data_IF_056413910177
#
_entry.id   IF_056413910177
#
_cell.length_a   1.000
_cell.length_b   1.000
_cell.length_c   1.000
_cell.angle_alpha   90.00
_cell.angle_beta   90.00
_cell.angle_gamma   90.00
#
_symmetry.space_group_name_H-M   'P 1'
#
loop_
_entity.id
_entity.type
_entity.pdbx_description
1 polymer ?
#
# COMPACT_ATOMS: atom_id res chain seq x y z
N UNK A 1 9.58 -25.37 19.04
CA UNK A 1 10.94 -24.90 18.98
C UNK A 1 12.11 -26.18 18.74
N UNK A 2 11.97 -26.79 19.55
CA UNK A 2 12.99 -28.18 19.55
C UNK A 2 13.31 -28.75 18.12
N UNK A 3 12.11 -29.65 18.21
CA UNK A 3 11.39 -30.42 16.80
C UNK A 3 11.48 -29.39 15.68
N UNK A 4 11.54 -28.21 15.33
CA UNK A 4 11.96 -27.16 14.08
C UNK A 4 13.24 -26.70 14.08
N UNK A 5 14.18 -26.82 15.20
CA UNK A 5 15.93 -26.72 14.67
C UNK A 5 16.87 -28.09 14.42
N UNK A 6 15.58 -29.21 14.76
CA UNK A 6 16.62 -30.23 14.46
C UNK A 6 15.69 -30.42 13.20
N UNK A 7 14.61 -30.47 12.49
CA UNK A 7 14.13 -30.44 11.13
C UNK A 7 14.98 -29.62 10.08
N UNK A 8 15.28 -28.35 10.76
CA UNK A 8 16.22 -27.56 9.54
C UNK A 8 17.95 -28.25 10.01
N UNK A 9 18.47 -28.50 10.92
CA UNK A 9 19.32 -29.05 11.07
C UNK A 9 19.67 -30.30 10.16
N UNK A 10 18.78 -31.26 9.84
CA UNK A 10 18.45 -32.13 9.28
C UNK A 10 18.46 -31.99 7.79
N UNK A 11 17.82 -30.53 7.45
CA UNK A 11 17.26 -30.54 5.81
C UNK A 11 16.00 -30.96 5.49
N UNK A 12 15.37 -31.37 6.36
CA UNK A 12 14.00 -32.06 6.54
C UNK A 12 12.94 -31.10 5.49
N UNK A 13 12.78 -29.63 5.90
CA UNK A 13 12.22 -28.83 5.45
C UNK A 13 12.83 -27.77 4.91
N UNK A 14 12.60 -27.17 3.60
CA UNK A 14 13.40 -25.71 3.12
C UNK A 14 13.07 -24.74 3.77
N UNK A 15 14.18 -24.44 4.43
CA UNK A 15 14.65 -22.86 5.59
C UNK A 15 13.41 -21.98 4.92
N UNK A 16 13.29 -21.38 4.06
CA UNK A 16 12.20 -20.51 3.06
C UNK A 16 10.72 -20.75 4.22
N UNK A 17 10.16 -22.39 3.73
CA UNK A 17 9.11 -22.54 4.42
C UNK A 17 8.86 -22.14 5.76
N UNK A 18 10.27 -23.08 6.29
CA UNK A 18 10.21 -23.07 7.70
C UNK A 18 10.17 -21.82 8.45
N UNK A 19 11.03 -20.46 8.12
CA UNK A 19 10.83 -19.32 8.26
C UNK A 19 9.19 -18.77 8.01
N UNK A 20 8.78 -19.08 6.99
CA UNK A 20 7.14 -18.47 6.66
C UNK A 20 6.14 -18.97 8.49
N UNK A 21 6.69 -20.68 8.29
CA UNK A 21 5.41 -21.12 9.23
C UNK A 21 5.78 -20.60 10.46
N UNK A 22 7.16 -20.28 10.98
CA UNK A 22 7.06 -19.80 12.25
C UNK A 22 6.95 -18.46 12.82
N UNK A 23 7.08 -17.18 11.26
CA UNK A 23 6.76 -15.99 11.21
C UNK A 23 4.61 -16.22 11.49
N UNK A 24 4.39 -16.90 11.01
CA UNK A 24 2.71 -17.31 11.17
C UNK A 24 2.07 -17.57 12.68
N UNK A 25 3.27 -18.76 13.26
CA UNK A 25 3.11 -19.20 14.56
C UNK A 25 3.16 -17.90 15.50
N UNK A 26 4.27 -16.96 15.23
CA UNK A 26 4.64 -15.92 16.56
C UNK A 26 3.23 -14.93 16.35
N UNK A 27 2.42 -14.47 14.76
CA UNK A 27 1.72 -13.44 14.70
C UNK A 27 0.51 -14.09 15.51
N UNK A 28 -0.07 -15.52 15.22
CA UNK A 28 -0.62 -16.15 15.81
C UNK A 28 -0.54 -15.90 17.71
N UNK A 29 0.52 -15.87 18.27
CA UNK A 29 0.62 -15.70 19.50
C UNK A 29 1.32 -13.85 19.95
N UNK A 30 0.85 -13.18 18.97
CA UNK A 30 0.69 -11.99 19.28
C UNK A 30 0.02 -11.31 20.52
N UNK A 31 0.47 -10.01 21.58
CA UNK A 31 0.21 -9.82 21.98
C UNK A 31 1.15 -8.30 22.77
N UNK A 32 0.21 -7.68 23.43
CA UNK A 32 0.73 -6.28 23.90
C UNK A 32 1.93 -6.30 24.43
N UNK A 33 3.37 -5.84 24.12
CA UNK A 33 4.06 -6.01 24.44
C UNK A 33 4.26 -4.75 25.43
N UNK A 34 4.62 -5.14 27.20
CA UNK A 34 4.40 -4.37 27.85
C UNK A 34 5.89 -4.03 28.80
N UNK A 35 7.04 -4.37 28.07
CA UNK A 35 8.41 -4.38 27.98
C UNK A 35 8.95 -3.13 26.67
N UNK A 36 8.09 -2.87 26.08
CA UNK A 36 8.60 -1.48 24.41
C UNK A 36 7.41 -0.39 25.22
N UNK A 37 8.34 0.84 25.39
CA UNK A 37 7.58 1.74 25.00
C UNK A 37 8.01 2.57 24.18
N UNK A 38 6.94 3.65 23.56
CA UNK A 38 7.59 4.83 22.19
C UNK A 38 7.16 5.88 23.37
N UNK A 39 8.26 6.65 23.10
CA UNK A 39 8.09 7.91 23.41
C UNK A 39 6.97 9.12 22.80
N UNK A 40 6.51 9.57 24.31
CA UNK A 40 5.02 10.35 23.96
C UNK A 40 5.57 11.87 23.81
N UNK A 41 4.74 12.22 22.62
CA UNK A 41 5.27 13.62 22.13
C UNK A 41 4.29 13.93 21.00
N UNK A 42 3.25 13.34 20.62
CA UNK A 42 2.40 13.76 20.07
C UNK A 42 1.23 14.38 21.66
N UNK A 43 0.77 15.13 21.18
CA UNK A 43 -0.20 15.73 22.17
C UNK A 43 -1.89 15.39 21.87
N UNK A 44 -2.09 14.82 21.14
CA UNK A 44 -3.55 13.92 19.69
C UNK A 44 -3.46 12.77 19.61
N UNK A 45 -4.64 12.39 19.29
CA UNK A 45 -4.80 11.07 18.95
C UNK A 45 -3.27 10.96 17.58
N UNK A 46 -2.80 9.83 16.87
CA UNK A 46 -1.94 9.27 15.95
C UNK A 46 -2.44 8.87 15.12
N UNK A 47 -2.63 9.29 13.91
CA UNK A 47 -3.90 9.16 12.57
C UNK A 47 -2.52 7.95 11.64
N UNK A 48 -1.44 8.22 11.70
CA UNK A 48 -0.32 7.30 10.88
C UNK A 48 0.59 7.52 11.12
N UNK A 49 1.23 5.25 10.84
CA UNK A 49 2.59 5.30 11.83
C UNK A 49 3.18 4.84 9.97
N UNK A 50 4.54 4.92 9.95
CA UNK A 50 5.17 4.20 8.63
C UNK A 50 6.17 3.81 8.72
N UNK A 51 6.71 2.22 8.56
CA UNK A 51 8.12 1.98 8.85
C UNK A 51 8.97 2.06 7.88
N UNK A 52 10.37 2.49 7.92
CA UNK A 52 11.10 2.15 7.28
C UNK A 52 11.55 1.24 5.94
N UNK A 53 11.14 0.89 5.01
CA UNK A 53 10.86 0.10 4.29
C UNK A 53 12.38 -1.31 4.21
N UNK A 54 13.60 -0.34 4.36
CA UNK A 54 14.80 -1.45 4.10
C UNK A 54 15.30 -2.01 5.30
N UNK A 55 15.64 -1.04 6.46
CA UNK A 55 16.36 -1.73 7.48
C UNK A 55 15.31 -1.82 8.92
N UNK A 56 13.73 -1.45 8.69
CA UNK A 56 13.22 -0.94 8.96
C UNK A 56 13.18 -0.77 10.55
N UNK A 57 14.39 -0.25 10.62
CA UNK A 57 14.92 0.56 12.10
C UNK A 57 14.35 1.75 12.40
N UNK A 58 13.90 2.45 11.85
CA UNK A 58 13.67 4.51 11.97
C UNK A 58 11.79 4.11 11.50
N UNK A 59 10.94 5.00 12.42
CA UNK A 59 9.58 4.98 12.00
C UNK A 59 9.12 6.36 12.83
N UNK A 60 8.06 6.73 11.24
CA UNK A 60 7.35 8.09 11.34
C UNK A 60 6.10 7.70 12.09
N UNK A 61 5.70 8.82 12.58
CA UNK A 61 4.84 8.85 12.55
C UNK A 61 3.79 10.19 12.64
N UNK A 62 2.25 10.43 12.34
CA UNK A 62 2.09 11.38 11.86
C UNK A 62 0.77 12.26 13.20
N UNK A 63 0.44 13.03 13.78
CA UNK A 63 -0.64 13.11 14.56
C UNK A 63 -1.70 14.20 14.20
N UNK A 64 -2.26 14.02 15.03
CA UNK A 64 -3.87 15.39 14.62
C UNK A 64 -3.32 16.91 15.19
N UNK A 65 -2.42 16.83 15.71
CA UNK A 65 -1.82 18.20 16.23
C UNK A 65 -1.21 18.65 15.07
N UNK A 66 -0.83 18.23 14.33
CA UNK A 66 0.53 18.49 12.81
C UNK A 66 1.35 18.48 13.41
N UNK A 67 2.03 17.51 14.16
CA UNK A 67 3.17 16.83 14.26
C UNK A 67 3.57 15.83 13.70
N UNK A 68 5.40 15.73 13.29
CA UNK A 68 5.63 14.73 12.75
C UNK A 68 6.86 14.43 13.78
N UNK A 69 6.79 13.24 14.07
CA UNK A 69 7.81 12.25 14.71
C UNK A 69 8.56 10.91 14.04
N UNK A 70 10.26 11.30 14.04
CA UNK A 70 10.66 10.18 13.85
C UNK A 70 11.35 9.35 14.93
N UNK A 71 11.05 7.71 15.42
CA UNK A 71 11.63 7.03 15.87
C UNK A 71 13.03 6.36 15.79
N UNK A 72 13.54 5.89 16.64
CA UNK A 72 14.53 4.90 16.62
C UNK A 72 13.91 3.74 17.03
N UNK A 73 13.32 2.50 16.65
CA UNK A 73 12.87 1.66 17.50
C UNK A 73 13.81 0.01 17.75
N UNK A 74 15.28 0.94 17.64
CA UNK A 74 15.86 -0.51 18.06
C UNK A 74 16.48 -0.39 19.31
N UNK A 75 16.99 -1.46 19.98
CA UNK A 75 17.34 -1.58 21.50
C UNK A 75 18.72 -1.40 21.42
N UNK A 76 19.27 -0.44 21.87
CA UNK A 76 20.89 -0.46 22.33
C UNK A 76 20.92 -0.17 23.95
N UNK A 77 19.75 -1.10 24.66
CA UNK A 77 20.34 -1.31 26.36
C UNK A 77 20.48 -2.40 26.15
N UNK A 78 21.37 -2.51 26.98
CA UNK A 78 21.63 -4.80 27.48
C UNK A 78 20.11 -4.82 27.99
N UNK A 79 18.69 -4.25 28.53
CA UNK A 79 18.34 -4.59 29.09
C UNK A 79 17.10 -5.64 28.13
N UNK A 80 15.68 -6.17 28.45
CA UNK A 80 15.23 -6.53 27.21
C UNK A 80 14.06 -5.46 27.29
N UNK A 81 13.61 -5.14 28.11
CA UNK A 81 12.76 -3.82 28.15
C UNK A 81 13.95 -2.16 27.82
N UNK A 82 12.78 -1.49 26.89
CA UNK A 82 13.26 -0.13 26.29
C UNK A 82 12.36 0.76 25.76
N UNK A 83 12.37 1.81 25.63
CA UNK A 83 11.85 3.06 24.94
C UNK A 83 12.31 3.28 23.89
N UNK A 84 11.72 3.21 23.06
CA UNK A 84 11.77 3.69 21.09
C UNK A 84 11.68 5.38 21.82
N UNK A 85 13.08 5.65 21.42
CA UNK A 85 13.38 7.77 21.38
C UNK A 85 13.08 7.89 19.96
N UNK A 86 12.34 9.61 20.24
CA UNK A 86 12.47 10.09 18.82
C UNK A 86 13.84 10.50 18.38
N UNK A 87 14.11 10.54 17.40
CA UNK A 87 15.10 11.05 17.00
C UNK A 87 14.82 12.67 16.34
N UNK A 88 13.88 12.45 15.79
CA UNK A 88 13.53 14.15 15.20
C UNK A 88 12.54 14.00 15.35
N UNK A 89 11.55 15.26 15.58
CA UNK A 89 10.02 15.83 15.50
C UNK A 89 10.29 17.44 14.63
N UNK A 90 9.40 17.06 14.00
CA UNK A 90 8.51 18.67 13.25
C UNK A 90 7.45 18.89 14.13
N UNK A 91 8.10 19.47 14.92
CA UNK A 91 7.04 20.22 16.38
C UNK A 91 6.60 21.43 15.70
N UNK A 92 6.15 22.55 16.72
CA UNK A 92 5.23 23.26 16.50
C UNK A 92 6.16 24.86 16.48
N UNK A 93 7.56 24.48 16.37
CA UNK A 93 8.80 25.75 16.45
C UNK A 93 9.27 25.22 14.92
N UNK A 94 8.94 24.44 14.25
CA UNK A 94 9.71 24.62 12.94
C UNK A 94 8.62 25.14 11.97
N UNK A 95 10.00 25.79 10.99
CA UNK A 95 8.90 26.68 10.35
C UNK A 95 8.21 26.37 9.45
N UNK A 96 8.17 24.93 8.88
CA UNK A 96 7.08 24.44 8.04
C UNK A 96 6.16 23.03 8.43
N UNK A 97 5.74 23.31 9.70
CA UNK A 97 5.12 22.08 10.34
C UNK A 97 3.66 22.26 10.16
N UNK A 98 3.24 21.45 10.01
CA UNK A 98 1.26 21.40 9.23
C UNK A 98 0.55 21.65 10.39
N UNK A 99 -0.41 22.82 10.10
CA UNK A 99 -1.23 23.59 10.43
C UNK A 99 -2.19 22.59 11.12
N UNK A 100 -2.90 22.06 10.62
CA UNK A 100 -4.13 20.93 11.00
C UNK A 100 -3.51 19.28 10.96
N UNK A 101 -3.90 18.22 11.48
CA UNK A 101 -4.07 16.93 11.33
C UNK A 101 -3.14 16.71 9.99
N UNK A 102 -2.37 15.49 10.47
CA UNK A 102 -1.58 15.25 9.08
C UNK A 102 -2.06 13.79 9.27
N UNK A 103 -2.42 12.90 8.16
CA UNK A 103 -3.47 12.02 8.01
C UNK A 103 -2.39 10.96 7.45
N UNK A 104 -1.84 11.34 6.70
CA UNK A 104 -0.51 10.07 6.06
C UNK A 104 0.45 10.78 6.11
N UNK A 105 1.38 10.23 6.54
CA UNK A 105 2.91 10.01 6.35
C UNK A 105 3.71 8.60 5.36
N UNK A 106 5.09 8.31 4.86
CA UNK A 106 5.14 7.87 4.33
C UNK A 106 6.97 7.51 4.29
N UNK A 107 7.33 7.03 4.59
CA UNK A 107 8.23 7.11 3.59
C UNK A 107 8.88 6.85 2.49
N UNK A 108 9.81 7.26 1.45
CA UNK A 108 10.33 7.20 0.48
C UNK A 108 10.41 5.91 -0.35
N UNK A 109 9.84 5.10 -0.89
CA UNK A 109 10.29 3.70 -0.69
C UNK A 109 11.30 3.37 -1.38
N UNK A 110 11.94 3.60 -1.91
CA UNK A 110 13.57 3.40 -2.95
C UNK A 110 14.72 4.38 -2.11
N UNK A 111 14.35 5.43 -0.79
CA UNK A 111 15.19 6.26 -0.30
C UNK A 111 15.12 7.18 1.09
N UNK A 112 15.92 6.10 2.07
CA UNK A 112 15.44 6.82 3.84
C UNK A 112 16.02 7.69 3.84
N UNK A 113 16.50 8.71 2.84
CA UNK A 113 16.73 10.29 2.77
C UNK A 113 15.42 11.11 2.82
N UNK A 114 14.38 10.46 2.29
CA UNK A 114 13.18 11.33 2.12
C UNK A 114 12.06 10.59 2.83
N UNK A 115 10.95 11.45 3.15
CA UNK A 115 9.59 11.04 3.36
C UNK A 115 8.80 12.23 3.57
N UNK A 116 7.34 11.28 3.12
CA UNK A 116 6.24 12.58 2.94
C UNK A 116 5.11 12.90 4.05
N UNK A 117 4.11 13.44 3.70
CA UNK A 117 3.39 14.20 4.61
C UNK A 117 2.80 14.99 3.94
N UNK A 118 1.33 14.51 3.96
CA UNK A 118 -0.10 15.12 3.91
C UNK A 118 -0.86 15.35 5.22
N UNK A 119 -1.56 16.40 4.71
CA UNK A 119 -2.52 16.94 5.67
C UNK A 119 -3.51 17.63 5.44
N UNK A 120 -4.80 17.89 6.27
CA UNK A 120 -5.63 18.68 6.33
C UNK A 120 -5.38 20.08 6.38
N UNK A 121 -4.43 20.60 6.08
CA UNK A 121 -3.75 22.03 6.11
C UNK A 121 -3.56 22.42 4.66
N UNK A 122 -4.07 21.01 3.69
CA UNK A 122 -4.55 21.23 2.07
C UNK A 122 -2.91 20.76 1.50
N UNK A 123 -2.49 20.70 2.27
CA UNK A 123 -0.60 20.58 1.52
C UNK A 123 0.01 19.19 1.65
N UNK A 124 0.90 18.80 0.52
CA UNK A 124 1.96 17.46 0.98
C UNK A 124 2.95 18.49 1.01
N UNK A 125 3.74 17.87 1.96
CA UNK A 125 5.02 18.50 1.99
C UNK A 125 6.05 16.94 1.59
N UNK A 126 7.44 17.24 1.36
CA UNK A 126 8.53 16.50 0.94
C UNK A 126 9.75 16.59 1.92
N UNK A 127 9.91 16.08 2.61
CA UNK A 127 11.20 16.45 3.32
C UNK A 127 12.41 15.53 3.42
N UNK A 128 13.43 16.16 3.43
CA UNK A 128 14.44 15.31 3.82
C UNK A 128 14.95 14.99 5.18
N UNK A 129 15.25 13.62 5.79
CA UNK A 129 15.64 13.39 7.22
C UNK A 129 16.40 13.81 7.62
N UNK A 130 17.83 13.92 6.94
CA UNK A 130 18.80 14.64 7.64
C UNK A 130 19.22 15.69 7.92
N UNK A 131 18.15 16.73 7.07
CA UNK A 131 18.06 18.12 7.53
C UNK A 131 16.99 18.35 8.36
N UNK A 132 16.35 17.63 8.09
CA UNK A 132 14.72 17.72 8.65
C UNK A 132 13.82 19.25 8.01
N UNK A 133 14.70 19.20 6.70
CA UNK A 133 13.90 20.79 6.15
C UNK A 133 12.62 20.13 4.98
N UNK A 134 11.47 20.89 4.67
CA UNK A 134 10.46 20.66 3.53
C UNK A 134 11.78 20.96 1.92
N UNK A 135 11.77 19.82 1.18
CA UNK A 135 12.08 19.75 -0.04
C UNK A 135 11.43 20.31 -1.01
N UNK A 136 9.96 19.98 -0.96
CA UNK A 136 9.16 20.25 -1.82
C UNK A 136 7.62 21.09 -0.90
N UNK A 137 6.85 21.36 -1.42
CA UNK A 137 5.40 21.66 -1.07
C UNK A 137 4.24 21.78 -2.20
N UNK A 138 3.49 20.77 -2.30
CA UNK A 138 2.37 20.63 -3.09
C UNK A 138 1.19 21.47 -2.14
N UNK A 139 0.35 22.10 -2.75
CA UNK A 139 -0.69 22.87 -2.21
C UNK A 139 -1.63 22.39 -2.80
N UNK A 140 -2.96 22.38 -2.67
CA UNK A 140 -4.56 21.94 -3.37
C UNK A 140 -5.22 22.69 -2.75
N UNK A 141 -6.31 22.49 -3.39
CA UNK A 141 -7.73 23.66 -3.15
C UNK A 141 -8.61 23.15 -1.87
N UNK A 142 -8.44 21.58 -1.48
CA UNK A 142 -9.32 20.59 -0.96
C UNK A 142 -8.33 20.33 -0.04
N UNK A 143 -8.92 19.67 1.43
CA UNK A 143 -7.94 18.79 2.38
C UNK A 143 -7.57 17.23 2.17
N UNK A 144 -6.66 17.18 2.40
CA UNK A 144 -6.00 15.80 1.89
C UNK A 144 -6.08 14.49 2.75
N UNK A 145 -6.99 13.69 2.44
CA UNK A 145 -7.44 12.42 3.19
C UNK A 145 -6.06 10.93 3.32
N UNK A 146 -5.21 11.09 1.99
CA UNK A 146 -4.49 9.78 1.91
C UNK A 146 -3.76 10.39 0.48
N UNK A 147 -2.38 9.98 0.81
CA UNK A 147 -1.45 10.00 -0.21
C UNK A 147 -0.56 8.46 -0.23
N UNK A 148 0.01 8.19 -1.14
CA UNK A 148 0.73 6.90 -1.69
C UNK A 148 1.56 7.06 -2.87
N UNK A 149 2.75 6.46 -2.62
CA UNK A 149 3.52 6.35 -3.61
C UNK A 149 3.68 4.85 -4.06
N UNK A 150 4.01 4.55 -4.91
CA UNK A 150 4.30 2.75 -5.68
C UNK A 150 5.52 2.32 -4.81
N UNK A 151 5.40 1.35 -4.43
CA UNK A 151 6.61 0.98 -3.51
C UNK A 151 7.29 -0.07 -4.36
N UNK A 152 6.83 -0.32 -5.62
CA UNK A 152 7.44 -1.12 -6.63
C UNK A 152 7.82 0.09 -7.22
N UNK A 153 7.79 1.17 -7.88
CA UNK A 153 8.05 1.95 -9.07
C UNK A 153 9.60 2.80 -8.84
N UNK A 154 10.38 2.13 -9.67
CA UNK A 154 11.59 2.68 -9.88
C UNK A 154 11.69 3.48 -11.17
N UNK A 155 10.13 3.57 -12.15
CA UNK A 155 10.28 4.05 -13.57
C UNK A 155 9.69 5.71 -13.05
N UNK A 156 8.66 5.79 -12.31
CA UNK A 156 7.98 6.77 -11.80
C UNK A 156 8.33 7.44 -10.53
N UNK A 157 8.58 9.00 -10.39
CA UNK A 157 7.88 9.54 -8.92
C UNK A 157 6.84 9.79 -8.50
N UNK A 158 5.33 9.09 -8.68
CA UNK A 158 4.11 9.86 -8.66
C UNK A 158 3.54 9.48 -7.19
N UNK A 159 3.13 10.39 -6.51
CA UNK A 159 2.61 10.55 -5.67
C UNK A 159 1.30 10.85 -6.02
N UNK A 160 0.04 9.93 -5.59
CA UNK A 160 -0.94 9.84 -5.35
C UNK A 160 -1.67 10.63 -4.24
N UNK A 161 -2.22 11.32 -4.52
CA UNK A 161 -3.51 12.27 -3.58
C UNK A 161 -4.90 12.14 -3.62
N UNK A 162 -5.25 11.61 -2.23
CA UNK A 162 -6.90 11.44 -2.49
C UNK A 162 -7.38 12.73 -1.79
N UNK A 163 -7.67 13.58 -1.84
CA UNK A 163 -8.87 14.78 -1.45
C UNK A 163 -9.83 15.06 -1.21
N UNK A 164 -10.51 15.87 -0.52
CA UNK A 164 -12.16 16.59 -0.38
C UNK A 164 -12.48 16.70 -1.62
N UNK A 165 -11.56 16.88 -3.18
CA UNK A 165 -11.99 16.86 -4.52
C UNK A 165 -12.50 15.28 -4.91
N UNK A 166 -13.30 15.44 -5.70
CA UNK A 166 -13.96 14.08 -6.48
C UNK A 166 -12.59 13.99 -7.59
N UNK A 167 -11.14 14.58 -8.18
CA UNK A 167 -10.50 14.15 -8.39
C UNK A 167 -9.49 13.85 -7.82
N UNK A 168 -8.54 12.43 -8.65
CA UNK A 168 -7.58 11.71 -7.79
C UNK A 168 -6.73 12.64 -8.49
N UNK A 169 -5.64 13.23 -7.60
CA UNK A 169 -4.41 14.08 -8.01
C UNK A 169 -3.07 13.22 -8.09
N UNK A 170 -2.55 13.16 -8.80
CA UNK A 170 -1.02 12.85 -9.03
C UNK A 170 -0.17 14.02 -9.20
N UNK A 171 0.78 14.08 -8.18
CA UNK A 171 1.83 14.83 -7.98
C UNK A 171 3.18 14.36 -8.50
N UNK A 172 3.55 14.59 -9.68
CA UNK A 172 5.23 14.16 -9.55
C UNK A 172 6.51 14.84 -9.06
N UNK A 173 7.25 14.11 -8.27
CA UNK A 173 8.16 14.56 -7.78
C UNK A 173 9.47 15.03 -8.29
N UNK A 174 9.56 14.43 -9.50
CA UNK A 174 11.32 15.07 -9.77
C UNK A 174 10.91 16.41 -11.00
N UNK A 175 9.34 16.50 -11.50
CA UNK A 175 9.04 17.87 -12.24
C UNK A 175 8.61 18.73 -10.89
N UNK A 176 8.46 18.84 -9.58
CA UNK A 176 7.77 19.21 -9.14
C UNK A 176 6.00 20.15 -9.27
N UNK A 177 5.71 18.94 -10.11
CA UNK A 177 4.49 19.66 -10.73
C UNK A 177 3.11 18.27 -10.45
N UNK A 178 2.47 19.41 -9.91
CA UNK A 178 1.08 18.88 -9.95
C UNK A 178 -0.13 18.67 -10.87
N UNK A 179 0.62 18.31 -11.88
CA UNK A 179 -0.33 18.75 -13.03
C UNK A 179 -1.13 17.02 -13.99
N UNK A 180 -0.82 16.48 -13.44
CA UNK A 180 -1.79 15.17 -13.84
C UNK A 180 -2.98 14.99 -12.88
N UNK A 181 -4.17 15.66 -13.43
CA UNK A 181 -5.18 15.01 -12.70
C UNK A 181 -5.86 14.16 -13.37
N UNK A 182 -6.62 12.68 -12.45
CA UNK A 182 -6.72 11.34 -13.15
C UNK A 182 -8.26 12.34 -13.03
N UNK A 183 -8.88 12.93 -13.75
CA UNK A 183 -10.38 13.34 -14.44
C UNK A 183 -10.68 12.15 -15.58
N UNK A 184 -11.18 11.52 -15.22
CA UNK A 184 -11.90 10.97 -16.60
C UNK A 184 -13.71 11.55 -16.27
N UNK A 185 -13.80 12.50 -17.34
CA UNK A 185 -14.89 13.33 -17.45
C UNK A 185 -15.80 12.52 -16.92
N UNK A 186 -16.41 11.46 -17.15
CA UNK A 186 -17.40 10.14 -17.46
C UNK A 186 -17.29 9.21 -16.67
N UNK A 187 -16.05 8.90 -15.73
CA UNK A 187 -15.65 8.02 -15.06
C UNK A 187 -15.20 8.07 -13.77
N UNK A 188 -15.09 9.35 -13.58
CA UNK A 188 -14.36 9.65 -11.99
C UNK A 188 -15.29 9.40 -10.70
N UNK A 189 -14.76 9.51 -9.63
CA UNK A 189 -15.05 8.98 -8.50
C UNK A 189 -16.20 10.86 -8.72
N UNK A 190 -17.78 10.38 -7.62
CA UNK A 190 -18.39 11.58 -7.08
C UNK A 190 -18.60 12.49 -6.27
N UNK A 191 -17.99 12.07 -5.35
CA UNK A 191 -17.27 12.41 -3.79
C UNK A 191 -15.90 12.38 -3.43
N UNK A 192 -15.68 12.66 -2.17
CA UNK A 192 -14.22 12.79 -1.34
C UNK A 192 -13.67 11.26 -1.52
N UNK A 193 -12.32 11.53 -1.77
CA UNK A 193 -11.31 9.68 -1.95
C UNK A 193 -11.11 10.13 -0.33
N UNK A 194 -10.99 9.52 0.07
CA UNK A 194 -10.68 8.77 1.63
C UNK A 194 -9.39 8.07 1.95
N UNK A 195 -9.36 7.35 0.67
CA UNK A 195 -8.27 6.23 0.88
C UNK A 195 -7.61 6.10 -1.17
N UNK A 196 -6.13 6.03 -0.95
CA UNK A 196 -5.40 5.80 -2.38
C UNK A 196 -4.05 4.84 -1.90
N UNK A 197 -4.37 3.90 -2.77
CA UNK A 197 -3.09 2.79 -2.41
C UNK A 197 -2.97 2.26 -3.82
N UNK A 198 -1.26 2.16 -3.64
CA UNK A 198 -0.54 2.08 -4.96
C UNK A 198 -0.39 0.12 -4.83
N UNK A 199 -0.33 -0.24 -6.05
CA UNK A 199 -0.50 -2.02 -6.40
C UNK A 199 1.44 -2.40 -6.21
N UNK A 200 1.58 -3.02 -4.85
CA UNK A 200 2.87 -3.58 -4.57
C UNK A 200 3.15 -4.71 -5.95
N UNK A 201 2.66 -5.09 -7.09
CA UNK A 201 2.49 -5.51 -8.01
C UNK A 201 3.13 -5.22 -9.17
N UNK A 202 2.57 -4.15 -9.27
CA UNK A 202 2.24 -3.47 -10.92
C UNK A 202 2.69 -2.12 -10.90
N UNK A 203 3.35 -1.62 -11.28
CA UNK A 203 4.43 -0.33 -11.45
C UNK A 203 3.20 0.96 -11.49
N UNK A 204 2.45 0.90 -12.33
CA UNK A 204 1.11 1.41 -13.05
C UNK A 204 -0.03 1.62 -12.53
N UNK A 205 -0.36 0.85 -11.43
CA UNK A 205 -1.69 0.62 -10.80
C UNK A 205 -2.11 1.71 -9.60
N UNK A 206 -3.08 2.01 -9.19
CA UNK A 206 -3.43 2.94 -8.42
C UNK A 206 -5.05 2.22 -7.81
N UNK A 207 -5.35 2.26 -6.67
CA UNK A 207 -6.38 1.92 -6.14
C UNK A 207 -6.45 3.01 -5.46
N UNK A 208 -8.11 3.38 -5.78
CA UNK A 208 -8.95 4.57 -4.95
C UNK A 208 -10.47 4.58 -4.66
N UNK A 209 -10.58 4.66 -3.68
CA UNK A 209 -11.66 4.62 -2.45
C UNK A 209 -11.96 6.26 -2.34
N UNK A 210 -13.01 6.13 -2.01
CA UNK A 210 -14.65 7.12 -1.98
C UNK A 210 -15.17 7.32 -1.48
N UNK A 211 -15.88 7.99 -0.42
CA UNK A 211 -16.92 8.19 0.04
C UNK A 211 -18.55 8.03 -0.85
N UNK A 212 -18.24 8.09 -2.33
CA UNK A 212 -19.47 7.39 -3.25
C UNK A 212 -19.94 6.25 -3.40
N UNK A 213 -18.81 5.75 -2.57
CA UNK A 213 -19.10 3.94 -2.07
C UNK A 213 -18.85 3.33 -3.21
N UNK A 214 -17.56 3.67 -3.36
CA UNK A 214 -16.96 3.03 -4.93
C UNK A 214 -15.80 3.10 -4.73
N UNK A 215 -15.27 1.62 -5.10
CA UNK A 215 -13.53 1.91 -5.35
C UNK A 215 -13.47 1.42 -7.27
N UNK A 216 -12.27 2.29 -7.48
CA UNK A 216 -11.83 1.99 -8.87
C UNK A 216 -10.03 1.84 -8.50
N UNK A 217 -9.90 0.62 -9.97
CA UNK A 217 -8.27 0.64 -10.12
C UNK A 217 -8.30 1.60 -11.31
N UNK A 218 -7.07 1.75 -11.47
CA UNK A 218 -6.90 2.97 -12.59
C UNK A 218 -5.32 2.16 -13.10
N UNK A 219 -4.70 2.75 -14.03
CA UNK A 219 -3.27 2.43 -15.22
C UNK A 219 -3.12 4.09 -15.16
N UNK A 220 -2.33 4.47 -14.52
CA UNK A 220 -2.09 6.01 -14.38
C UNK A 220 -1.21 6.28 -15.86
N UNK A 221 -1.15 5.61 -16.71
CA UNK A 221 -0.49 5.16 -17.91
C UNK A 221 -1.66 6.17 -19.25
N UNK A 222 -2.97 5.20 -18.34
CA UNK A 222 -3.91 6.10 -19.42
C UNK A 222 -4.60 6.99 -19.16
N UNK A 223 -5.30 8.12 -20.72
CA UNK A 223 -5.70 9.08 -20.50
C UNK A 223 -6.82 9.11 -20.34
N UNK A 224 -7.89 7.94 -20.58
CA UNK A 224 -9.07 8.22 -19.78
C UNK A 224 -9.52 6.34 -19.44
N UNK A 225 -10.18 6.40 -18.48
CA UNK A 225 -11.23 5.40 -17.99
C UNK A 225 -10.19 4.64 -16.87
N UNK A 226 -11.25 4.60 -15.57
CA UNK A 226 -10.55 3.19 -14.52
C UNK A 226 -11.01 1.88 -15.20
N UNK A 227 -9.74 1.18 -14.97
CA UNK A 227 -9.66 -0.02 -15.52
C UNK A 227 -10.70 -1.17 -14.76
N UNK A 228 -11.27 -1.03 -13.75
CA UNK A 228 -12.42 -1.38 -12.89
C UNK A 228 -12.76 -0.67 -12.47
N UNK A 229 -14.30 -0.73 -12.34
CA UNK A 229 -14.81 -0.76 -10.57
C UNK A 229 -15.78 -1.76 -9.97
N UNK A 230 -15.22 -1.81 -8.47
CA UNK A 230 -15.32 -3.03 -7.86
C UNK A 230 -16.63 -2.97 -7.58
N UNK A 231 -17.41 -4.49 -7.76
CA UNK A 231 -19.22 -4.45 -7.35
C UNK A 231 -19.29 -5.67 -6.20
N UNK A 232 -19.73 -4.96 -5.36
CA UNK A 232 -20.02 -6.07 -4.46
C UNK A 232 -20.80 -7.36 -4.74
N UNK A 233 -21.78 -7.24 -5.71
CA UNK A 233 -22.81 -8.10 -6.19
C UNK A 233 -22.24 -9.06 -7.73
N UNK A 234 -20.93 -8.97 -7.89
CA UNK A 234 -19.99 -9.42 -8.99
C UNK A 234 -21.64 -9.37 -10.57
N UNK A 235 -22.18 -8.24 -10.51
CA UNK A 235 -22.60 -8.57 -12.10
C UNK A 235 -24.33 -8.95 -11.34
N UNK A 236 -24.28 -9.58 -10.54
CA UNK A 236 -25.63 -10.53 -10.40
C UNK A 236 -27.03 -9.61 -10.06
N UNK A 237 -26.84 -8.29 -9.00
CA UNK A 237 -28.28 -7.63 -8.98
C UNK A 237 -28.23 -6.50 -10.38
N UNK A 238 -29.19 -6.80 -10.91
CA UNK A 238 -29.87 -5.81 -11.73
C UNK A 238 -30.22 -4.07 -10.88
N UNK A 239 -29.07 -3.90 -10.91
CA UNK A 239 -29.28 -2.24 -10.43
C UNK A 239 -29.12 -0.87 -11.33
N UNK A 240 -30.02 0.06 -11.39
CA UNK A 240 -29.81 1.54 -11.94
C UNK A 240 -28.46 1.63 -12.19
N UNK A 241 -28.08 2.01 -13.16
CA UNK A 241 -26.90 2.59 -13.23
C UNK A 241 -26.21 3.14 -12.11
N UNK A 242 -26.82 4.18 -12.01
CA UNK A 242 -26.46 4.84 -10.63
C UNK A 242 -26.06 4.58 -9.13
N UNK A 243 -27.00 3.21 -8.97
CA UNK A 243 -26.94 2.17 -7.81
C UNK A 243 -25.79 1.35 -8.51
N UNK A 244 -25.68 0.65 -9.45
CA UNK A 244 -24.54 -0.10 -9.90
C UNK A 244 -23.04 0.19 -9.33
N UNK A 245 -22.18 -0.68 -9.22
CA UNK A 245 -20.79 -1.04 -9.09
C UNK A 245 -20.36 0.03 -7.66
N UNK A 246 -21.34 -0.80 -6.65
CA UNK A 246 -20.11 0.43 -5.57
C UNK A 246 -20.53 -1.31 -4.77
N UNK A 247 -19.31 -0.74 -4.40
CA UNK A 247 -18.06 -1.42 -3.28
C UNK A 247 -18.38 -1.84 -1.87
N UNK A 248 -19.35 -0.78 -1.50
CA UNK A 248 -19.89 -0.99 0.00
C UNK A 248 -21.04 -0.28 -0.50
N UNK A 249 -22.17 -0.48 1.21
CA UNK A 249 -23.49 0.29 1.31
C UNK A 249 -23.04 0.99 2.01
N UNK A 250 -21.65 1.83 1.96
CA UNK A 250 -21.35 3.29 2.15
C UNK A 250 -20.30 3.71 1.72
N UNK A 251 -19.26 4.68 2.81
CA UNK A 251 -18.41 5.17 2.08
C UNK A 251 -17.52 4.40 2.55
N UNK A 252 -16.03 4.18 1.55
CA UNK A 252 -15.50 3.69 1.28
C UNK A 252 -14.10 4.06 2.02
N UNK A 253 -13.99 3.89 3.35
CA UNK A 253 -12.57 4.39 3.75
C UNK A 253 -11.00 3.73 3.61
N UNK A 254 -11.17 2.39 4.20
CA UNK A 254 -9.78 1.85 3.62
C UNK A 254 -9.51 0.94 2.70
N UNK A 255 -8.32 1.09 2.41
CA UNK A 255 -7.57 0.19 1.10
C UNK A 255 -6.35 -0.47 1.07
N UNK A 256 -6.19 -1.43 1.53
CA UNK A 256 -4.81 -2.32 1.54
C UNK A 256 -4.85 -3.30 0.72
N UNK A 257 -3.66 -3.57 -0.60
CA UNK A 257 -3.22 -4.57 -0.98
C UNK A 257 -2.65 -5.63 -0.56
N UNK A 258 -3.01 -6.75 -0.32
CA UNK A 258 -2.62 -8.16 -0.22
C UNK A 258 -0.67 -8.09 -0.97
N UNK A 259 0.12 -8.46 0.01
CA UNK A 259 1.26 -8.65 -0.20
C UNK A 259 2.08 -9.29 -1.26
N UNK A 260 1.47 -10.17 -2.21
CA UNK A 260 1.65 -10.04 -3.53
C UNK A 260 1.01 -9.53 -4.23
N UNK A 261 0.04 -8.32 -4.30
CA UNK A 261 -0.12 -7.82 -4.90
C UNK A 261 -1.68 -8.56 -5.65
N UNK A 262 -1.90 -9.77 -5.32
CA UNK A 262 -3.21 -10.35 -6.25
C UNK A 262 -4.38 -9.85 -6.22
N UNK A 263 -4.45 -9.33 -4.51
CA UNK A 263 -6.36 -9.21 -3.75
C UNK A 263 -6.17 -7.58 -3.51
N UNK A 264 -7.01 -6.99 -3.36
CA UNK A 264 -7.19 -5.97 -2.90
C UNK A 264 -8.35 -6.19 -1.23
N UNK A 265 -7.96 -5.74 -0.15
CA UNK A 265 -8.87 -5.81 0.78
C UNK A 265 -9.34 -4.02 0.89
N UNK A 266 -10.76 -3.69 0.86
CA UNK A 266 -11.41 -2.92 1.49
C UNK A 266 -12.61 -2.71 2.56
N UNK A 267 -12.48 -1.35 2.85
CA UNK A 267 -13.31 -1.57 4.34
C UNK A 267 -14.04 0.13 4.52
N UNK A 268 -15.25 -0.49 4.51
CA UNK A 268 -16.22 0.55 4.38
C UNK A 268 -17.15 1.06 5.82
N UNK A 269 -17.85 2.20 5.80
CA UNK A 269 -18.90 2.78 6.91
C UNK A 269 -19.89 1.78 7.25
N UNK A 270 -19.65 0.51 6.19
CA UNK A 270 -21.11 -0.74 5.97
C UNK A 270 -20.73 -1.90 7.55
N UNK A 271 -19.32 -1.55 7.98
CA UNK A 271 -18.81 -2.87 9.04
C UNK A 271 -18.82 -3.72 8.30
N UNK A 272 -18.56 -3.63 6.93
CA UNK A 272 -17.74 -5.56 6.23
C UNK A 272 -16.60 -4.57 5.74
N UNK A 273 -15.82 -5.82 5.71
CA UNK A 273 -14.40 -5.56 5.13
C UNK A 273 -14.26 -6.84 3.64
N UNK A 274 -14.13 -6.26 2.23
CA UNK A 274 -14.06 -7.68 1.47
C UNK A 274 -12.60 -7.92 0.98
N UNK A 275 -12.71 -8.77 0.26
CA UNK A 275 -11.55 -9.09 -0.75
C UNK A 275 -11.92 -9.42 -1.50
N UNK A 276 -11.08 -8.46 -2.76
CA UNK A 276 -11.53 -8.60 -4.16
C UNK A 276 -10.14 -9.03 -4.73
N UNK A 277 -10.57 -9.49 -6.06
CA UNK A 277 -9.20 -10.08 -6.93
C UNK A 277 -9.01 -8.51 -7.82
N UNK A 278 -7.69 -8.53 -7.56
CA UNK A 278 -7.01 -7.29 -8.13
C UNK A 278 -7.16 -7.12 -9.47
N UNK A 279 -7.26 -7.97 -10.39
CA UNK A 279 -7.27 -8.34 -11.67
C UNK A 279 -8.48 -8.24 -12.29
N UNK A 280 -9.24 -9.34 -11.57
CA UNK A 280 -10.71 -8.98 -12.02
C UNK A 280 -11.82 -8.33 -11.65
N UNK A 281 -11.84 -7.67 -10.22
CA UNK A 281 -12.44 -6.69 -9.76
C UNK A 281 -13.82 -8.01 -8.78
N UNK A 282 -13.83 -9.53 -8.84
CA UNK A 282 -14.62 -9.79 -8.73
C UNK A 282 -14.48 -9.99 -7.14
N UNK A 283 -15.69 -9.91 -6.30
CA UNK A 283 -15.29 -10.46 -5.10
C UNK A 283 -15.31 -11.43 -4.56
N UNK A 284 -14.36 -11.71 -3.65
CA UNK A 284 -13.75 -13.44 -3.36
C UNK A 284 -14.52 -13.65 -1.74
N UNK A 285 -14.44 -12.73 -0.90
CA UNK A 285 -14.99 -13.10 0.50
C UNK A 285 -15.30 -11.53 1.17
N UNK A 286 -16.48 -11.69 2.15
CA UNK A 286 -16.85 -11.03 3.06
C UNK A 286 -17.02 -11.14 4.21
N UNK A 287 -16.24 -10.17 4.78
CA UNK A 287 -16.18 -10.20 6.64
C UNK A 287 -16.81 -9.74 7.25
N UNK A 288 -17.76 -9.60 8.34
CA UNK A 288 -18.26 -9.31 9.19
C UNK A 288 -17.06 -8.55 9.90
N UNK A 289 -16.86 -7.00 9.99
CA UNK A 289 -16.38 -6.25 11.15
C UNK A 289 -17.50 -6.49 12.28
N UNK A 290 -16.80 -6.71 13.74
CA UNK A 290 -18.31 -6.72 14.73
C UNK A 290 -18.35 -5.48 15.40
N UNK A 291 -17.53 -4.04 14.66
CA UNK A 291 -17.20 -2.88 15.45
C UNK A 291 -17.69 -1.82 14.27
N UNK A 292 -17.91 -0.73 14.95
CA UNK A 292 -18.41 0.53 14.26
C UNK A 292 -17.77 1.21 13.45
N UNK A 293 -16.26 1.16 14.17
CA UNK A 293 -15.35 2.04 13.66
C UNK A 293 -14.11 1.35 13.35
N UNK A 294 -13.87 1.21 12.21
CA UNK A 294 -12.51 0.68 10.92
C UNK A 294 -12.02 2.18 11.09
N UNK A 295 -11.05 2.34 11.46
CA UNK A 295 -10.16 3.69 10.55
C UNK A 295 -9.13 3.65 10.02
N UNK A 296 -8.39 2.50 10.76
CA UNK A 296 -6.91 1.83 9.96
C UNK A 296 -6.77 0.78 9.48
N UNK A 297 -6.51 0.37 8.24
CA UNK A 297 -6.37 -0.56 7.68
C UNK A 297 -4.74 -1.01 8.15
N UNK A 298 -4.45 -1.73 9.30
CA UNK A 298 -2.59 -2.80 9.21
C UNK A 298 -2.80 -3.99 8.49
N UNK A 299 -2.42 -3.76 7.63
CA UNK A 299 -2.21 -5.50 7.05
C UNK A 299 -0.97 -5.74 7.86
N UNK A 300 -0.58 -6.72 8.33
CA UNK A 300 0.78 -7.28 8.69
C UNK A 300 0.90 -8.79 7.53
N UNK A 301 2.05 -7.74 6.43
CA UNK A 301 2.53 -8.70 5.49
C UNK A 301 2.95 -9.92 6.11
N UNK A 302 2.82 -11.38 5.96
CA UNK A 302 3.53 -12.35 5.99
C UNK A 302 4.66 -12.04 5.15
N UNK A 303 5.92 -12.39 5.95
CA UNK A 303 7.36 -11.72 5.04
C UNK A 303 7.52 -12.98 3.76
N UNK A 304 6.79 -12.60 2.34
CA UNK A 304 6.89 -12.70 0.85
C UNK A 304 8.21 -11.95 0.80
N UNK A 305 8.85 -13.13 0.46
CA UNK A 305 10.33 -12.71 -0.92
C UNK A 305 9.83 -13.60 -2.07
N UNK A 306 9.95 -12.73 -3.27
CA UNK A 306 9.68 -13.51 -4.40
C UNK A 306 10.60 -14.23 -4.67
N UNK A 307 10.15 -15.66 -5.14
CA UNK A 307 10.41 -16.83 -6.05
C UNK A 307 11.48 -16.01 -7.45
N UNK A 308 12.54 -16.36 -7.10
CA UNK A 308 13.65 -15.82 -7.94
C UNK A 308 12.76 -16.98 -9.46
N UNK A 309 12.60 -16.82 -10.37
CA UNK A 309 12.18 -17.67 -11.83
C UNK A 309 12.59 -18.86 -11.69
N UNK A 310 12.08 -20.20 -12.44
CA UNK A 310 12.49 -21.19 -12.54
C UNK A 310 13.51 -21.74 -13.43
N UNK A 311 13.81 -20.69 -13.71
CA UNK A 311 15.33 -20.72 -14.81
C UNK A 311 16.62 -20.97 -14.63
N UNK A 312 16.52 -20.73 -13.32
CA UNK A 312 18.02 -20.54 -12.68
C UNK A 312 18.22 -21.70 -11.89
N UNK A 313 17.58 -22.69 -11.91
CA UNK A 313 17.23 -23.98 -10.56
C UNK A 313 17.61 -25.18 -11.29
N UNK A 314 18.06 -25.17 -12.81
CA UNK A 314 18.18 -26.70 -13.51
C UNK A 314 19.71 -26.82 -13.65
N UNK A 315 20.72 -27.53 -13.19
CA UNK A 315 21.93 -27.94 -13.28
C UNK A 315 22.04 -28.60 -14.79
N UNK A 316 22.46 -28.48 -15.76
CA UNK A 316 22.56 -28.64 -16.83
C UNK A 316 23.45 -30.13 -17.03
N UNK A 317 23.41 -30.90 -16.52
CA UNK A 317 22.77 -32.32 -16.18
C UNK A 317 21.52 -32.53 -16.47
N UNK A 318 20.25 -32.35 -16.53
CA UNK A 318 19.00 -32.31 -16.94
C UNK A 318 18.20 -31.73 -18.21
N UNK A 319 19.02 -30.77 -18.83
CA UNK A 319 18.65 -30.89 -20.32
C UNK A 319 18.13 -31.64 -21.32
N UNK A 320 18.88 -32.70 -21.16
CA UNK A 320 18.47 -33.86 -22.41
C UNK A 320 17.25 -34.06 -22.30
N UNK A 321 16.45 -34.53 -21.12
CA UNK A 321 15.63 -35.63 -21.22
C UNK A 321 14.13 -35.19 -21.35
N UNK A 322 13.76 -33.75 -21.54
CA UNK A 322 12.65 -33.23 -21.79
C UNK A 322 12.05 -32.43 -23.12
N UNK A 323 12.83 -33.32 -24.32
CA UNK A 323 12.68 -32.39 -25.68
C UNK A 323 11.24 -32.99 -25.98
N UNK A 324 10.53 -34.19 -25.38
CA UNK A 324 9.42 -34.74 -25.64
C UNK A 324 8.39 -34.59 -25.04
N UNK A 325 7.54 -33.93 -24.71
CA UNK A 325 6.04 -34.30 -24.33
C UNK A 325 4.77 -32.76 -25.21
N UNK A 326 4.30 -32.78 -25.85
CA UNK A 326 3.57 -31.75 -26.65
C UNK A 326 1.91 -32.07 -25.28
N UNK A 327 2.31 -31.03 -24.49
CA UNK A 327 1.09 -30.90 -23.99
C UNK A 327 0.51 -29.38 -23.86
N UNK A 328 -1.33 -29.34 -23.96
CA UNK A 328 -1.89 -28.22 -24.91
C UNK A 328 -2.17 -27.59 -23.45
N UNK A 329 -1.76 -26.00 -23.71
CA UNK A 329 -2.17 -25.00 -22.71
C UNK A 329 -3.33 -24.82 -22.99
N UNK A 330 -4.29 -25.35 -22.19
CA UNK A 330 -6.17 -24.65 -21.84
C UNK A 330 -5.85 -23.00 -21.78
N UNK A 331 -6.22 -21.89 -22.40
CA UNK A 331 -6.41 -20.34 -22.13
C UNK A 331 -6.85 -20.09 -21.52
N UNK A 332 -6.48 -20.12 -19.93
CA UNK A 332 -7.53 -19.10 -19.03
C UNK A 332 -7.35 -17.42 -19.71
N UNK A 333 -8.63 -17.08 -20.08
CA UNK A 333 -8.82 -15.66 -20.64
C UNK A 333 -8.36 -14.76 -19.54
N UNK A 334 -7.16 -13.90 -19.66
CA UNK A 334 -6.45 -13.23 -18.86
C UNK A 334 -7.02 -11.98 -19.53
N UNK A 335 -7.64 -10.61 -18.77
CA UNK A 335 -7.57 -9.47 -19.22
C UNK A 335 -6.17 -8.97 -20.16
N UNK A 336 -6.79 -8.33 -21.43
CA UNK A 336 -5.83 -7.58 -22.17
C UNK A 336 -5.17 -6.47 -21.53
N UNK A 337 -5.30 -5.62 -20.95
CA UNK A 337 -4.76 -4.85 -20.05
C UNK A 337 -3.71 -5.11 -19.15
N UNK A 338 -3.39 -6.38 -19.19
CA UNK A 338 -2.46 -7.14 -18.37
C UNK A 338 -1.33 -7.70 -19.36
N UNK A 339 -1.25 -7.84 -20.57
CA UNK A 339 -0.33 -8.27 -21.48
C UNK A 339 0.36 -8.05 -22.12
N UNK A 340 0.68 -6.35 -22.11
CA UNK A 340 1.28 -5.44 -22.81
C UNK A 340 2.75 -5.54 -21.92
N UNK A 341 3.49 -6.35 -21.20
CA UNK A 341 4.85 -6.38 -20.78
C UNK A 341 5.74 -6.99 -21.69
N UNK A 342 5.43 -7.79 -23.10
CA UNK A 342 6.21 -8.57 -24.01
C UNK A 342 5.95 -8.23 -25.36
N UNK A 343 5.74 -7.14 -25.91
CA UNK A 343 6.26 -7.25 -27.38
C UNK A 343 6.96 -6.28 -27.92
N UNK A 344 8.18 -6.60 -27.41
CA UNK A 344 9.26 -6.25 -29.12
C UNK A 344 8.77 -6.90 -29.85
N UNK A 345 8.65 -6.36 -30.77
CA UNK A 345 8.95 -6.53 -32.38
C UNK A 345 9.95 -6.00 -32.82
N UNK A 346 10.91 -6.79 -32.53
CA UNK A 346 11.93 -6.93 -33.63
C UNK A 346 12.00 -7.70 -35.14
N UNK A 347 11.32 -7.40 -35.88
CA UNK A 347 12.05 -7.79 -37.09
C UNK A 347 12.46 -6.66 -38.19
N UNK A 348 13.27 -6.58 -38.22
CA UNK A 348 14.47 -6.36 -39.50
C UNK A 348 14.43 -7.66 -40.19
N UNK A 349 14.04 -7.72 -41.14
CA UNK A 349 14.08 -8.72 -42.49
C UNK A 349 13.53 -7.93 -43.91
#
# INVERSE_FOLDING_TARGET
>A
MLGFLSARQAGLEDPRRFRRAESTRRVLGLELNKDRDVERIHSSGVNTLDIEPVERRYMLSGGSDGVIVLYDLENSSRQPYYTCKAVCSVGRNHPDVHKYSVETVQWYPHDTGMFTSSSFDKTLKVWDTNTLQTADVFNFEETVYSHHMSPVATKHCLVAVGTRGPKVQLCDLKSGSCSHILQVVFAGHKQEILAVSWSPRYDHILATASADSRVKLWDVRRASGCLITLDQNNGEKSQAAESANTAHNGKVNGLCFTSDGLHLLTVGTDNRMRLWNSSSGENTLELYSGSRDCNILAWVPSLYEPLPEEDELIPESYRNTLSNSSMTKTKSRLNPAFEDAWSSSDEEG
#
